data_IF_436260409555
#
_entry.id   IF_436260409555
#
_cell.length_a   1.000
_cell.length_b   1.000
_cell.length_c   1.000
_cell.angle_alpha   90.00
_cell.angle_beta   90.00
_cell.angle_gamma   90.00
#
_symmetry.space_group_name_H-M   'P 1'
#
loop_
_entity.id
_entity.type
_entity.pdbx_description
1 polymer ?
#
# COMPACT_ATOMS: atom_id res chain seq x y z
N UNK A 1 -28.61 -3.82 -18.11
CA UNK A 1 -27.13 -4.60 -17.36
C UNK A 1 -28.47 -5.73 -16.58
N UNK A 2 -27.91 -6.78 -16.74
CA UNK A 2 -28.86 -7.67 -15.82
C UNK A 2 -28.25 -8.11 -14.82
N UNK A 3 -27.56 -7.24 -13.97
CA UNK A 3 -27.50 -7.05 -12.63
C UNK A 3 -28.32 -6.08 -11.74
N UNK A 4 -28.97 -7.01 -10.57
CA UNK A 4 -29.71 -6.09 -10.00
C UNK A 4 -29.16 -5.27 -8.97
N UNK A 5 -29.44 -3.90 -8.95
CA UNK A 5 -29.16 -3.06 -7.76
C UNK A 5 -29.83 -2.64 -6.52
N UNK A 6 -30.76 -3.40 -5.85
CA UNK A 6 -31.43 -3.09 -4.79
C UNK A 6 -30.61 -2.60 -3.70
N UNK A 7 -29.68 -2.79 -3.55
CA UNK A 7 -28.43 -2.45 -2.61
C UNK A 7 -27.33 -1.57 -3.19
N UNK A 8 -26.57 -0.79 -3.63
CA UNK A 8 -25.39 -0.34 -4.26
C UNK A 8 -23.82 -0.15 -3.19
N UNK A 9 -23.24 -0.56 -3.50
CA UNK A 9 -21.75 -0.46 -1.92
C UNK A 9 -20.87 0.33 -3.27
N UNK A 10 -19.76 1.05 -2.65
CA UNK A 10 -18.99 1.28 -2.85
C UNK A 10 -17.29 0.31 -2.18
N UNK A 11 -16.41 -0.60 -2.91
CA UNK A 11 -15.85 -1.65 -2.57
C UNK A 11 -13.87 -0.98 -3.26
N UNK A 12 -13.51 -1.32 -1.77
CA UNK A 12 -11.98 -0.82 -2.05
C UNK A 12 -11.12 -1.98 -1.52
N UNK A 13 -10.07 -2.36 -2.10
CA UNK A 13 -9.32 -3.00 -2.09
C UNK A 13 -8.10 -2.23 -1.87
N UNK A 14 -7.30 -2.71 -0.45
CA UNK A 14 -6.38 -2.15 -0.32
C UNK A 14 -5.10 -2.26 -1.08
N UNK A 15 -4.03 -1.40 -0.76
CA UNK A 15 -2.87 -1.38 -1.64
C UNK A 15 -2.75 -2.89 -1.60
N UNK A 16 -1.61 -2.97 -2.43
CA UNK A 16 -0.12 -4.36 -2.67
C UNK A 16 0.88 -3.75 -3.23
N UNK A 17 1.75 -2.95 -2.41
CA UNK A 17 2.90 -2.72 -2.75
C UNK A 17 4.01 -3.74 -3.76
N UNK A 18 3.38 -5.66 -3.03
CA UNK A 18 4.41 -6.57 -3.89
C UNK A 18 3.93 -6.85 -5.27
N UNK A 19 2.80 -5.99 -5.91
CA UNK A 19 2.34 -6.27 -7.35
C UNK A 19 2.30 -4.70 -7.89
N UNK A 20 2.81 -4.65 -9.28
CA UNK A 20 2.64 -3.24 -9.35
C UNK A 20 1.07 -2.57 -9.93
N UNK A 21 0.74 -3.63 -10.61
CA UNK A 21 -0.88 -3.04 -11.22
C UNK A 21 -1.78 -2.84 -10.30
N UNK A 22 -1.81 -3.64 -9.07
CA UNK A 22 -2.68 -3.60 -7.78
C UNK A 22 -1.99 -2.62 -6.84
N UNK A 23 -1.01 -1.95 -6.54
CA UNK A 23 -0.04 -1.12 -6.35
C UNK A 23 -0.90 0.01 -5.60
N UNK A 24 -1.74 0.72 -6.14
CA UNK A 24 -2.23 1.74 -5.40
C UNK A 24 -3.46 1.74 -5.00
N UNK A 25 -4.45 0.64 -5.03
CA UNK A 25 -5.24 -0.11 -4.51
C UNK A 25 -6.21 -0.27 -5.64
N UNK A 26 -7.78 -0.47 -5.49
CA UNK A 26 -8.93 -0.37 -6.15
C UNK A 26 -10.16 -0.14 -5.76
N UNK A 27 -11.05 0.97 -6.45
CA UNK A 27 -12.31 1.05 -6.14
C UNK A 27 -13.06 0.81 -7.08
N UNK A 28 -14.83 -0.02 -6.90
CA UNK A 28 -15.15 -0.62 -7.59
C UNK A 28 -16.59 -0.42 -7.12
N UNK A 29 -17.70 -0.66 -8.02
CA UNK A 29 -19.11 -0.75 -7.70
C UNK A 29 -19.42 -2.49 -7.26
N UNK A 30 -19.98 -2.82 -6.36
CA UNK A 30 -21.02 -3.83 -5.85
C UNK A 30 -22.44 -3.92 -5.95
N UNK A 31 -22.97 -4.41 -6.76
CA UNK A 31 -24.75 -3.97 -6.97
C UNK A 31 -25.20 -5.35 -6.35
N UNK A 32 -25.98 -5.42 -5.31
CA UNK A 32 -26.14 -6.41 -4.64
C UNK A 32 -27.85 -6.32 -4.85
N UNK A 33 -28.48 -7.67 -5.03
CA UNK A 33 -30.31 -7.76 -4.91
C UNK A 33 -30.39 -8.96 -5.31
N UNK A 34 -32.10 -9.43 -5.80
CA UNK A 34 -32.44 -10.68 -6.09
C UNK A 34 -32.84 -10.53 -7.76
N UNK A 35 -32.08 -11.57 -8.06
CA UNK A 35 -32.29 -11.59 -9.69
C UNK A 35 -34.30 -11.83 -10.50
N UNK A 36 -34.07 -12.26 -11.39
CA UNK A 36 -35.39 -12.76 -11.73
C UNK A 36 -35.93 -13.83 -11.22
N UNK A 37 -35.05 -15.01 -10.87
CA UNK A 37 -35.70 -16.14 -9.93
C UNK A 37 -35.72 -15.88 -8.36
N UNK A 38 -35.61 -14.86 -7.77
CA UNK A 38 -35.60 -14.67 -6.45
C UNK A 38 -34.36 -14.98 -5.59
N UNK A 39 -33.34 -15.47 -6.51
CA UNK A 39 -32.11 -15.50 -5.58
C UNK A 39 -30.97 -13.93 -5.66
N UNK A 40 -30.68 -14.24 -4.58
CA UNK A 40 -29.67 -12.97 -3.77
C UNK A 40 -28.52 -13.99 -4.98
N UNK A 41 -28.10 -12.11 -5.42
CA UNK A 41 -26.91 -12.32 -5.66
C UNK A 41 -25.79 -11.21 -6.31
N UNK A 42 -24.72 -11.05 -6.21
CA UNK A 42 -23.82 -9.88 -6.47
C UNK A 42 -23.17 -9.74 -7.20
N UNK A 43 -22.56 -8.60 -7.81
CA UNK A 43 -22.16 -8.07 -9.23
C UNK A 43 -21.12 -7.04 -9.10
N UNK A 44 -20.00 -7.02 -9.52
CA UNK A 44 -18.93 -6.13 -9.55
C UNK A 44 -19.08 -5.21 -10.47
N UNK A 45 -19.01 -4.01 -10.86
CA UNK A 45 -19.11 -3.34 -12.22
C UNK A 45 -17.87 -2.56 -11.57
N UNK A 46 -16.48 -2.62 -12.72
CA UNK A 46 -14.99 -1.92 -12.79
C UNK A 46 -15.17 -1.64 -13.73
N UNK A 47 -14.09 -0.70 -14.11
CA UNK A 47 -13.67 0.04 -14.99
C UNK A 47 -11.58 0.25 -15.07
N UNK A 48 -11.70 -0.56 -16.03
CA UNK A 48 -10.12 -0.71 -16.58
C UNK A 48 -9.66 -0.87 -18.01
N UNK A 49 -8.02 -1.43 -17.84
CA UNK A 49 -7.37 -1.00 -19.51
C UNK A 49 -7.20 -2.70 -19.62
N UNK A 50 -7.08 -3.21 -20.56
CA UNK A 50 -5.87 -4.67 -20.98
C UNK A 50 -4.54 -3.96 -21.50
N UNK A 51 -3.10 -3.88 -20.97
CA UNK A 51 -2.11 -3.68 -20.46
C UNK A 51 -1.74 -4.40 -22.28
N UNK A 52 -1.13 -3.85 -23.21
CA UNK A 52 -0.42 -4.36 -24.45
C UNK A 52 0.73 -4.77 -24.01
N UNK A 53 1.29 -4.34 -23.34
CA UNK A 53 2.73 -4.68 -23.54
C UNK A 53 3.66 -4.15 -21.90
N UNK A 54 4.28 -4.96 -21.31
CA UNK A 54 5.19 -4.86 -20.72
C UNK A 54 6.45 -4.00 -20.31
N UNK A 55 6.47 -3.12 -21.52
CA UNK A 55 7.60 -1.80 -20.89
C UNK A 55 6.91 -1.00 -19.99
N UNK A 56 7.57 -0.29 -19.50
CA UNK A 56 7.37 0.53 -18.38
C UNK A 56 7.80 1.88 -18.65
N UNK A 57 8.43 2.30 -20.50
CA UNK A 57 8.61 3.63 -20.75
C UNK A 57 7.05 3.48 -22.08
N UNK A 58 6.84 2.44 -22.88
CA UNK A 58 6.10 2.15 -23.27
C UNK A 58 4.57 2.87 -22.35
N UNK A 59 4.31 2.07 -21.20
CA UNK A 59 3.28 2.35 -20.16
C UNK A 59 2.99 4.02 -19.93
N UNK A 60 4.36 4.19 -19.33
CA UNK A 60 4.64 5.90 -18.87
C UNK A 60 3.78 6.56 -19.87
N UNK A 61 4.41 6.42 -21.33
CA UNK A 61 3.93 7.06 -22.15
C UNK A 61 2.74 7.20 -22.76
N UNK A 62 1.87 5.67 -22.70
CA UNK A 62 0.31 5.73 -22.95
C UNK A 62 -0.18 6.66 -21.78
N UNK A 63 0.07 6.57 -20.50
CA UNK A 63 -0.56 7.26 -19.68
C UNK A 63 -0.29 8.89 -19.53
N UNK A 64 0.38 9.31 -19.94
CA UNK A 64 0.44 10.84 -20.15
C UNK A 64 0.04 11.04 -21.53
N UNK A 65 0.26 10.02 -22.67
CA UNK A 65 -0.21 11.07 -24.00
C UNK A 65 -1.12 10.81 -24.89
N UNK A 66 -1.23 8.73 -25.16
CA UNK A 66 -1.91 8.56 -25.74
C UNK A 66 -2.96 8.10 -25.20
N UNK A 67 -3.25 7.73 -24.36
CA UNK A 67 -4.33 7.06 -23.18
C UNK A 67 -4.41 5.19 -23.62
N UNK A 68 -5.08 4.96 -23.04
CA UNK A 68 -5.41 3.18 -23.17
C UNK A 68 -6.78 2.88 -23.66
N UNK A 69 -7.43 1.55 -24.53
CA UNK A 69 -9.11 1.44 -24.50
C UNK A 69 -9.44 0.91 -22.77
N UNK A 70 -9.96 2.01 -22.61
CA UNK A 70 -10.62 1.78 -21.46
C UNK A 70 -12.13 0.99 -21.47
N UNK A 71 -12.75 -0.15 -20.55
CA UNK A 71 -13.60 -0.96 -20.58
C UNK A 71 -14.16 -1.05 -19.24
N UNK A 72 -15.66 -1.23 -19.43
CA UNK A 72 -16.69 -1.38 -18.38
C UNK A 72 -16.63 -2.83 -18.43
N UNK A 73 -16.64 -3.47 -16.98
CA UNK A 73 -16.91 -5.34 -16.83
C UNK A 73 -18.16 -5.32 -15.95
N UNK A 74 -18.78 -6.45 -15.87
CA UNK A 74 -19.66 -6.53 -14.85
C UNK A 74 -19.29 -8.07 -15.20
N UNK A 75 -18.88 -8.34 -13.53
CA UNK A 75 -18.33 -9.59 -13.15
C UNK A 75 -19.07 -10.46 -12.01
N UNK A 76 -19.17 -11.84 -11.64
CA UNK A 76 -19.76 -12.45 -10.58
C UNK A 76 -19.12 -11.74 -9.13
N UNK A 77 -19.27 -11.07 -8.22
CA UNK A 77 -18.35 -10.07 -6.98
C UNK A 77 -17.50 -11.25 -6.47
N UNK A 78 -18.12 -12.27 -5.78
CA UNK A 78 -17.08 -13.49 -5.07
C UNK A 78 -16.24 -14.23 -6.36
N UNK A 79 -15.96 -13.54 -7.10
CA UNK A 79 -14.22 -13.66 -8.08
C UNK A 79 -13.53 -12.72 -7.79
N UNK A 80 -14.05 -11.40 -7.87
CA UNK A 80 -13.09 -10.53 -7.76
C UNK A 80 -12.57 -10.59 -6.40
N UNK A 81 -13.41 -10.25 -5.23
CA UNK A 81 -13.40 -10.49 -4.16
C UNK A 81 -11.95 -11.72 -3.70
N UNK A 82 -12.28 -12.69 -4.14
CA UNK A 82 -11.68 -13.86 -3.69
C UNK A 82 -10.39 -13.98 -4.68
N UNK A 83 -10.10 -13.39 -5.75
CA UNK A 83 -8.77 -12.58 -6.78
C UNK A 83 -8.16 -11.82 -5.36
N UNK A 84 -8.62 -10.83 -4.80
CA UNK A 84 -8.01 -9.70 -3.66
C UNK A 84 -7.79 -10.47 -2.46
N UNK A 85 -8.34 -11.35 -1.74
CA UNK A 85 -8.25 -11.86 -0.49
C UNK A 85 -7.45 -13.06 -0.50
N UNK A 86 -7.85 -13.87 -1.69
CA UNK A 86 -7.33 -15.18 -2.10
C UNK A 86 -5.40 -15.23 -2.23
N UNK A 87 -5.61 -14.43 -3.45
CA UNK A 87 -4.39 -14.52 -4.52
C UNK A 87 -3.23 -13.70 -4.31
N UNK A 88 -4.16 -12.60 -4.26
CA UNK A 88 -3.19 -11.15 -3.67
C UNK A 88 -2.92 -10.67 -2.33
N UNK A 89 -3.62 -11.39 -1.38
CA UNK A 89 -3.62 -11.14 0.07
C UNK A 89 -3.99 -10.02 0.86
N UNK A 90 -4.93 -8.99 -0.16
CA UNK A 90 -4.94 -7.74 0.24
C UNK A 90 -6.78 -7.47 0.91
N UNK A 91 -6.84 -6.74 1.58
CA UNK A 91 -8.51 -6.73 2.61
C UNK A 91 -9.03 -5.60 1.88
N UNK A 92 -10.35 -6.35 1.31
CA UNK A 92 -11.66 -5.64 0.89
C UNK A 92 -12.85 -4.90 1.75
N UNK A 93 -12.49 -3.67 1.76
CA UNK A 93 -13.52 -3.09 2.27
C UNK A 93 -14.92 -2.73 1.41
N UNK A 94 -16.13 -3.31 2.32
CA UNK A 94 -17.37 -2.49 1.70
C UNK A 94 -18.15 -1.76 1.94
N UNK A 95 -18.69 -0.70 1.44
CA UNK A 95 -19.20 0.23 2.03
C UNK A 95 -20.87 0.63 1.55
N UNK A 96 -21.84 0.08 2.39
CA UNK A 96 -23.34 0.02 1.41
C UNK A 96 -23.87 1.79 1.36
N UNK A 97 -23.82 2.01 0.75
CA UNK A 97 -24.16 3.46 0.04
C UNK A 97 -25.96 3.69 0.86
N UNK A 98 -25.42 4.99 1.87
CA UNK A 98 -27.08 5.18 2.07
C UNK A 98 -27.62 6.49 1.00
N UNK A 99 -28.41 5.56 0.01
CA UNK A 99 -29.31 6.36 -1.12
C UNK A 99 -30.21 6.17 -1.47
N UNK A 100 -31.48 7.36 -1.77
CA UNK A 100 -32.63 7.44 -2.00
C UNK A 100 -33.06 6.39 -3.08
N UNK A 101 -34.17 5.84 -3.69
CA UNK A 101 -34.79 5.17 -4.84
C UNK A 101 -34.26 6.22 -6.04
N UNK A 102 -33.93 7.30 -5.83
CA UNK A 102 -34.18 8.17 -7.00
C UNK A 102 -32.21 7.99 -7.37
N UNK A 103 -31.92 8.26 -6.51
CA UNK A 103 -30.13 8.32 -6.18
C UNK A 103 -29.78 7.29 -6.77
N UNK A 104 -30.20 5.74 -6.38
CA UNK A 104 -30.18 4.48 -6.86
C UNK A 104 -30.22 4.34 -8.51
N UNK A 105 -30.79 4.81 -8.53
CA UNK A 105 -31.79 4.58 -10.03
C UNK A 105 -30.84 5.40 -10.99
N UNK A 106 -30.40 6.72 -10.91
CA UNK A 106 -29.68 7.44 -11.33
C UNK A 106 -28.24 7.23 -11.62
N UNK A 107 -27.40 6.74 -10.67
CA UNK A 107 -26.38 5.74 -10.82
C UNK A 107 -26.27 4.64 -12.13
N UNK A 108 -27.19 3.61 -11.40
CA UNK A 108 -27.78 2.42 -12.05
C UNK A 108 -27.41 2.62 -13.71
N UNK A 109 -28.52 4.05 -14.04
CA UNK A 109 -28.57 4.14 -16.01
C UNK A 109 -27.49 4.72 -16.21
N UNK A 110 -26.51 5.85 -15.19
CA UNK A 110 -25.61 6.44 -15.47
C UNK A 110 -24.53 5.43 -15.96
N UNK A 111 -24.29 4.46 -15.38
CA UNK A 111 -23.18 3.26 -15.95
C UNK A 111 -24.15 1.76 -16.98
N UNK A 112 -25.25 2.30 -16.62
CA UNK A 112 -25.61 1.05 -18.51
C UNK A 112 -25.44 2.23 -19.24
N UNK A 113 -25.15 3.81 -19.49
CA UNK A 113 -25.06 4.87 -20.92
C UNK A 113 -23.71 4.52 -20.84
N UNK A 114 -22.54 4.31 -19.51
CA UNK A 114 -21.42 4.67 -20.02
C UNK A 114 -20.77 2.83 -20.85
N UNK A 115 -21.56 2.14 -20.61
CA UNK A 115 -21.04 0.70 -20.85
C UNK A 115 -20.28 0.46 -22.53
N UNK A 116 -21.41 1.66 -23.74
CA UNK A 116 -21.32 1.63 -25.07
C UNK A 116 -20.19 2.60 -25.33
N UNK A 117 -19.72 3.66 -24.53
CA UNK A 117 -18.96 4.69 -24.73
C UNK A 117 -17.42 4.18 -24.79
N UNK A 118 -16.96 4.28 -26.02
CA UNK A 118 -15.40 3.83 -26.58
C UNK A 118 -14.27 5.07 -25.40
N UNK A 119 -14.31 4.72 -24.51
CA UNK A 119 -13.23 6.02 -23.40
C UNK A 119 -11.64 5.65 -22.79
N UNK A 120 -10.97 6.41 -23.29
CA UNK A 120 -9.73 6.59 -23.03
C UNK A 120 -9.33 6.63 -21.59
N UNK A 121 -8.76 5.51 -21.13
CA UNK A 121 -8.11 4.95 -19.62
C UNK A 121 -6.82 5.84 -19.58
N UNK A 122 -6.41 6.36 -18.68
CA UNK A 122 -5.07 7.02 -18.18
C UNK A 122 -5.14 6.98 -16.62
N UNK A 123 -3.67 6.92 -15.79
CA UNK A 123 -3.56 5.97 -14.72
C UNK A 123 -3.99 6.87 -13.67
N UNK A 124 -3.39 8.22 -14.30
CA UNK A 124 -3.60 9.40 -13.74
C UNK A 124 -5.44 10.20 -13.80
N UNK A 125 -5.87 9.73 -14.54
CA UNK A 125 -7.25 10.77 -14.76
C UNK A 125 -7.83 9.73 -15.72
N UNK A 126 -9.63 9.35 -15.61
CA UNK A 126 -10.25 8.12 -16.58
C UNK A 126 -9.60 6.98 -15.95
N UNK A 127 -9.21 6.73 -14.23
CA UNK A 127 -8.79 5.46 -13.88
C UNK A 127 -10.47 4.72 -13.11
N UNK A 128 -10.26 3.76 -12.71
CA UNK A 128 -11.82 3.05 -11.59
C UNK A 128 -11.92 4.47 -11.10
N UNK A 129 -11.00 4.81 -9.77
CA UNK A 129 -11.19 6.10 -9.06
C UNK A 129 -11.99 7.04 -9.71
N UNK A 130 -11.49 7.73 -11.16
CA UNK A 130 -12.20 8.79 -11.31
C UNK A 130 -13.94 8.32 -11.69
N UNK A 131 -14.19 7.16 -11.90
CA UNK A 131 -15.60 6.92 -12.53
C UNK A 131 -16.30 6.55 -10.75
N UNK A 132 -15.94 6.17 -10.16
CA UNK A 132 -16.45 6.42 -8.66
C UNK A 132 -16.63 7.68 -8.56
N UNK A 133 -15.56 8.85 -8.37
CA UNK A 133 -15.56 10.01 -8.46
C UNK A 133 -16.92 10.56 -8.75
N UNK A 134 -17.04 10.80 -10.13
CA UNK A 134 -18.21 11.20 -10.74
C UNK A 134 -19.15 10.41 -10.47
N UNK A 135 -19.44 9.59 -10.15
CA UNK A 135 -20.51 8.58 -9.70
C UNK A 135 -21.13 8.89 -8.03
N UNK A 136 -20.08 9.22 -7.31
CA UNK A 136 -20.27 9.74 -6.22
C UNK A 136 -21.11 11.25 -6.43
N UNK A 137 -20.68 11.78 -7.18
CA UNK A 137 -20.92 13.24 -7.40
C UNK A 137 -22.45 13.54 -7.95
N UNK A 138 -22.60 12.35 -8.46
CA UNK A 138 -24.10 11.97 -9.08
C UNK A 138 -24.69 11.95 -7.74
N UNK A 139 -24.88 11.26 -6.67
CA UNK A 139 -24.92 11.26 -5.34
C UNK A 139 -25.00 12.51 -4.68
N UNK A 140 -23.69 13.14 -4.21
CA UNK A 140 -23.74 14.20 -3.92
C UNK A 140 -23.15 15.24 -4.51
N UNK A 141 -23.76 16.15 -5.31
CA UNK A 141 -23.40 17.40 -6.53
C UNK A 141 -21.92 18.39 -5.81
N UNK A 142 -21.97 17.82 -4.05
CA UNK A 142 -20.49 18.86 -3.21
C UNK A 142 -19.58 18.14 -3.77
N UNK A 143 -19.42 16.99 -4.25
CA UNK A 143 -17.65 15.78 -4.17
C UNK A 143 -17.40 16.82 -5.17
N UNK A 144 -17.90 17.38 -6.31
CA UNK A 144 -17.87 17.72 -7.10
C UNK A 144 -16.58 18.96 -7.21
N UNK A 145 -17.11 19.78 -6.06
CA UNK A 145 -16.18 20.88 -6.05
C UNK A 145 -14.97 20.62 -5.06
N UNK A 146 -14.91 19.53 -4.67
CA UNK A 146 -13.80 18.54 -4.01
C UNK A 146 -13.11 18.01 -5.44
N UNK A 147 -12.96 18.69 -6.28
CA UNK A 147 -12.14 18.08 -7.63
C UNK A 147 -10.40 17.77 -6.98
N UNK A 148 -9.78 16.53 -7.60
CA UNK A 148 -8.69 16.58 -7.05
C UNK A 148 -7.49 16.67 -8.52
N UNK A 149 -6.71 17.27 -8.74
CA UNK A 149 -5.51 16.79 -9.67
C UNK A 149 -5.61 15.42 -10.07
N UNK A 150 -5.78 14.57 -9.37
CA UNK A 150 -5.25 12.89 -9.27
C UNK A 150 -6.32 12.55 -8.27
N UNK A 151 -7.36 11.50 -8.63
CA UNK A 151 -8.30 11.07 -7.42
C UNK A 151 -7.77 9.51 -7.31
N UNK A 152 -7.51 9.32 -6.27
CA UNK A 152 -6.77 7.68 -5.94
C UNK A 152 -7.92 7.11 -5.23
N UNK A 153 -8.02 5.66 -5.23
CA UNK A 153 -8.74 4.77 -4.73
C UNK A 153 -9.13 5.01 -3.41
N UNK A 154 -8.35 5.12 -2.76
CA UNK A 154 -8.46 5.96 -1.38
C UNK A 154 -9.16 7.05 -0.73
N UNK A 155 -9.00 8.08 -2.02
CA UNK A 155 -9.69 9.34 -1.86
C UNK A 155 -11.62 9.13 -2.09
N UNK A 156 -11.85 8.07 -2.63
CA UNK A 156 -13.09 7.73 -3.17
C UNK A 156 -13.91 7.33 -2.07
N UNK A 157 -13.31 6.43 -1.32
CA UNK A 157 -13.65 5.97 0.67
C UNK A 157 -13.53 7.46 1.00
N UNK A 158 -12.87 8.09 1.60
CA UNK A 158 -12.69 9.63 1.91
C UNK A 158 -13.84 10.26 1.71
N UNK A 159 -14.47 10.36 0.53
CA UNK A 159 -15.87 10.85 0.24
C UNK A 159 -16.83 10.40 0.92
N UNK A 160 -16.92 9.11 0.93
CA UNK A 160 -17.70 8.56 1.83
C UNK A 160 -18.00 9.05 3.16
N UNK A 161 -16.69 8.87 3.90
CA UNK A 161 -17.27 9.30 5.31
C UNK A 161 -17.14 11.07 4.90
N UNK A 162 -16.44 11.76 4.19
CA UNK A 162 -16.65 13.01 4.40
C UNK A 162 -18.38 13.26 4.19
N UNK A 163 -18.99 13.08 3.43
CA UNK A 163 -20.22 13.11 3.10
C UNK A 163 -21.37 12.53 3.78
N UNK A 164 -21.15 11.62 4.69
CA UNK A 164 -22.01 11.26 5.13
C UNK A 164 -22.66 9.74 4.48
N UNK A 165 -22.13 9.50 3.27
CA UNK A 165 -22.55 8.40 2.38
C UNK A 165 -22.72 6.96 2.33
N UNK A 166 -22.83 6.82 3.57
CA UNK A 166 -21.65 5.40 4.13
C UNK A 166 -23.23 4.74 5.22
N UNK A 167 -23.60 3.92 4.86
CA UNK A 167 -24.78 3.42 5.69
C UNK A 167 -24.24 1.95 6.27
N UNK A 168 -23.67 1.29 6.07
CA UNK A 168 -22.37 0.11 6.68
C UNK A 168 -21.35 -0.29 6.10
N UNK A 169 -20.46 -0.41 6.51
CA UNK A 169 -19.32 -0.80 6.37
C UNK A 169 -19.15 -2.64 7.09
N UNK A 170 -18.08 -3.00 6.00
CA UNK A 170 -17.70 -4.34 6.28
C UNK A 170 -16.30 -4.43 5.91
N UNK A 171 -15.34 -5.54 6.44
CA UNK A 171 -14.00 -5.86 5.97
C UNK A 171 -14.41 -7.44 5.99
N UNK A 172 -13.86 -7.36 4.32
CA UNK A 172 -13.15 -8.79 4.00
C UNK A 172 -12.05 -8.76 4.00
N UNK A 173 -11.05 -9.48 5.26
CA UNK A 173 -10.01 -9.45 4.99
C UNK A 173 -9.18 -10.65 4.35
N UNK A 174 -7.83 -10.34 4.08
CA UNK A 174 -7.01 -11.64 3.31
C UNK A 174 -6.82 -12.57 4.94
N UNK A 175 -6.51 -13.63 4.43
CA UNK A 175 -6.15 -14.75 5.57
C UNK A 175 -4.63 -14.55 6.58
N UNK A 176 -3.57 -13.55 5.40
CA UNK A 176 -2.55 -12.99 6.27
C UNK A 176 -2.64 -11.67 6.99
N UNK A 177 -3.62 -10.96 6.28
CA UNK A 177 -4.07 -9.93 7.41
C UNK A 177 -4.62 -10.56 8.52
N UNK A 178 -5.82 -11.39 8.46
CA UNK A 178 -5.89 -11.59 10.11
C UNK A 178 -5.06 -12.34 10.64
N UNK A 179 -4.10 -13.42 10.34
CA UNK A 179 -3.06 -13.94 10.88
C UNK A 179 -2.72 -13.09 11.75
N UNK A 180 -1.94 -11.58 10.95
CA UNK A 180 -1.26 -10.51 11.71
C UNK A 180 -1.57 -9.62 12.74
N UNK A 181 -3.30 -9.43 12.55
CA UNK A 181 -4.27 -9.02 13.32
C UNK A 181 -4.49 -9.60 14.55
N UNK A 182 -4.26 -11.10 14.54
CA UNK A 182 -4.53 -11.99 16.08
C UNK A 182 -3.36 -12.07 16.66
N UNK A 183 -2.34 -12.10 15.86
CA UNK A 183 -1.05 -12.40 16.33
C UNK A 183 -0.59 -11.08 17.25
N UNK A 184 -1.24 -10.51 17.28
CA UNK A 184 -1.10 -8.65 17.82
C UNK A 184 -1.64 -8.98 19.26
N UNK A 185 -2.09 -10.03 19.64
CA UNK A 185 -3.31 -10.46 20.53
C UNK A 185 -3.42 -11.21 21.41
N UNK A 186 -2.54 -12.38 20.37
CA UNK A 186 -1.85 -13.34 21.41
C UNK A 186 -0.33 -13.52 21.88
N UNK A 187 -0.12 -15.00 22.82
CA UNK A 187 1.02 -14.50 23.44
C UNK A 187 1.37 -16.35 22.15
N UNK A 188 3.18 -16.22 22.33
CA UNK A 188 3.83 -17.40 21.57
C UNK A 188 3.48 -18.61 22.01
N UNK A 189 3.18 -18.70 23.05
CA UNK A 189 2.28 -20.16 23.90
C UNK A 189 1.20 -20.82 22.62
N UNK A 190 0.67 -19.65 22.44
CA UNK A 190 -0.85 -19.65 21.92
C UNK A 190 -0.97 -20.22 20.13
N UNK A 191 0.46 -19.49 19.70
CA UNK A 191 0.75 -18.92 18.62
C UNK A 191 1.58 -20.92 18.61
N UNK A 192 2.39 -21.00 19.04
CA UNK A 192 3.17 -22.64 19.00
C UNK A 192 1.75 -23.61 18.62
N UNK A 193 1.13 -23.54 20.01
CA UNK A 193 0.06 -24.70 19.51
C UNK A 193 -0.62 -24.39 18.18
N UNK A 194 -0.95 -23.44 17.96
CA UNK A 194 -1.66 -23.28 16.73
C UNK A 194 -0.77 -24.23 15.79
N UNK A 195 0.52 -23.62 15.34
CA UNK A 195 1.65 -24.44 14.65
C UNK A 195 1.31 -25.84 15.10
N UNK A 196 1.17 -26.73 16.32
CA UNK A 196 1.52 -27.68 16.73
C UNK A 196 -0.15 -28.87 16.11
N UNK A 197 -1.09 -27.95 16.46
CA UNK A 197 -2.38 -28.61 15.88
C UNK A 197 -2.41 -29.05 14.70
N UNK A 198 -1.57 -27.70 13.38
CA UNK A 198 -1.32 -28.21 11.98
C UNK A 198 -0.65 -29.04 11.62
N UNK A 199 0.47 -28.80 12.01
CA UNK A 199 1.96 -29.65 11.82
C UNK A 199 1.92 -31.42 12.66
N UNK A 200 1.29 -31.13 13.92
CA UNK A 200 1.25 -32.94 14.34
C UNK A 200 -0.29 -33.33 14.09
N UNK A 201 -1.21 -32.47 13.41
CA UNK A 201 -3.02 -32.72 13.31
C UNK A 201 -3.45 -33.12 14.75
N UNK A 202 -3.08 -32.62 15.69
CA UNK A 202 -4.31 -32.79 17.13
C UNK A 202 -5.07 -32.69 16.96
N UNK A 203 -6.38 -32.55 16.27
CA UNK A 203 -7.48 -32.08 16.23
C UNK A 203 -8.20 -32.19 17.52
N UNK A 204 -7.70 -32.84 18.38
CA UNK A 204 -8.72 -33.15 19.63
C UNK A 204 -8.91 -31.94 20.28
N UNK A 205 -7.84 -30.76 20.57
CA UNK A 205 -7.36 -29.92 20.80
C UNK A 205 -7.88 -28.67 20.84
N UNK A 206 -8.82 -28.74 19.24
CA UNK A 206 -9.32 -27.49 18.68
C UNK A 206 -10.56 -27.04 19.77
N UNK A 207 -11.17 -28.07 20.12
CA UNK A 207 -12.38 -27.81 21.16
C UNK A 207 -12.07 -26.96 22.51
N UNK A 208 -10.65 -26.69 22.59
CA UNK A 208 -9.71 -26.30 24.06
C UNK A 208 -9.68 -24.82 23.53
N UNK A 209 -9.34 -24.66 22.39
CA UNK A 209 -9.55 -22.91 21.77
C UNK A 209 -9.92 -21.96 22.15
N UNK A 210 -9.86 -20.82 22.20
CA UNK A 210 -10.62 -19.97 22.62
C UNK A 210 -11.13 -19.28 21.15
N UNK A 211 -12.07 -18.07 21.08
CA UNK A 211 -12.56 -17.68 19.91
C UNK A 211 -11.07 -17.13 18.81
N UNK A 212 -10.16 -16.08 19.41
CA UNK A 212 -9.39 -15.84 18.33
C UNK A 212 -8.50 -16.81 18.32
N UNK A 213 -8.34 -17.98 19.29
CA UNK A 213 -7.19 -18.72 18.51
C UNK A 213 -7.31 -19.88 17.43
N UNK A 214 -9.00 -19.79 17.57
CA UNK A 214 -9.86 -20.68 16.41
C UNK A 214 -9.85 -20.09 15.43
N UNK A 215 -10.06 -18.77 15.31
CA UNK A 215 -9.62 -17.88 14.19
C UNK A 215 -8.61 -17.71 13.26
N UNK A 216 -7.22 -17.77 14.46
CA UNK A 216 -6.12 -17.78 14.14
C UNK A 216 -5.67 -19.29 13.37
N UNK A 217 -6.40 -20.58 13.68
CA UNK A 217 -6.30 -21.69 13.28
C UNK A 217 -6.62 -21.67 11.60
N UNK A 218 -7.58 -21.15 11.67
CA UNK A 218 -8.91 -21.04 10.27
C UNK A 218 -8.11 -20.17 9.32
N UNK A 219 -7.56 -19.29 9.44
CA UNK A 219 -7.10 -18.38 8.55
C UNK A 219 -5.38 -19.41 8.39
N UNK A 220 -4.58 -19.36 9.49
CA UNK A 220 -3.28 -20.14 9.02
C UNK A 220 -3.50 -21.84 8.17
N UNK A 221 -4.68 -22.52 8.65
CA UNK A 221 -4.77 -23.39 7.88
C UNK A 221 -5.04 -23.24 6.51
N UNK A 222 -5.73 -22.08 6.12
CA UNK A 222 -5.83 -21.88 4.90
C UNK A 222 -5.09 -21.08 4.03
N UNK A 223 -3.96 -20.80 4.69
CA UNK A 223 -2.98 -20.28 4.02
C UNK A 223 -1.90 -21.43 4.09
N UNK A 224 -2.02 -22.34 4.46
CA UNK A 224 -1.05 -23.65 4.54
C UNK A 224 -1.59 -24.52 3.69
N UNK A 225 -2.66 -24.41 3.16
CA UNK A 225 -3.26 -25.45 2.09
C UNK A 225 -3.22 -24.83 0.97
N UNK A 226 -3.20 -23.79 0.94
CA UNK A 226 -3.00 -22.79 -0.45
C UNK A 226 -1.27 -22.68 -0.49
N UNK A 227 0.32 -22.83 0.08
CA UNK A 227 0.94 -23.41 0.18
C UNK A 227 0.93 -24.39 -0.43
N UNK A 228 -0.32 -25.54 -0.88
CA UNK A 228 0.32 -27.26 -0.50
C UNK A 228 1.04 -27.68 0.67
N UNK A 229 0.88 -26.75 1.60
CA UNK A 229 2.43 -27.58 2.81
C UNK A 229 1.14 -28.33 3.62
N UNK A 230 -0.37 -28.66 3.61
CA UNK A 230 -1.10 -29.50 4.09
C UNK A 230 -2.08 -30.14 2.44
N UNK A 231 -2.40 -31.15 2.60
CA UNK A 231 -3.25 -32.08 2.06
C UNK A 231 -4.75 -31.59 1.99
N UNK A 232 -5.82 -31.81 1.05
CA UNK A 232 -7.13 -31.49 0.90
C UNK A 232 -8.02 -32.21 2.27
N UNK A 233 -7.48 -33.71 3.00
CA UNK A 233 -8.28 -34.29 3.73
C UNK A 233 -8.08 -33.49 5.20
N UNK A 234 -6.77 -33.34 4.58
CA UNK A 234 -6.04 -32.52 6.67
C UNK A 234 -6.95 -31.19 6.41
N UNK A 235 -7.08 -30.58 5.56
CA UNK A 235 -8.00 -29.07 5.31
C UNK A 235 -9.14 -29.56 5.72
N UNK A 236 -9.59 -30.03 4.92
CA UNK A 236 -11.19 -30.59 5.40
C UNK A 236 -11.35 -31.05 6.84
N UNK A 237 -10.23 -31.98 7.29
CA UNK A 237 -10.80 -32.26 8.94
C UNK A 237 -10.11 -31.09 10.10
N UNK A 238 -9.33 -30.31 9.40
CA UNK A 238 -9.15 -29.02 10.25
C UNK A 238 -10.25 -28.06 10.14
N UNK A 239 -11.23 -27.89 8.75
CA UNK A 239 -12.37 -26.90 9.16
C UNK A 239 -13.49 -27.57 9.42
N UNK A 240 -13.35 -29.33 9.43
CA UNK A 240 -14.74 -29.43 10.34
C UNK A 240 -14.75 -29.56 11.56
N UNK A 241 -13.55 -29.80 12.51
CA UNK A 241 -13.23 -29.32 14.25
C UNK A 241 -13.66 -28.00 14.26
N UNK A 242 -13.28 -27.26 13.77
CA UNK A 242 -13.24 -25.67 14.06
C UNK A 242 -14.87 -25.90 13.31
N UNK A 243 -15.23 -25.85 12.68
CA UNK A 243 -16.61 -25.32 12.58
C UNK A 243 -17.56 -25.98 13.57
N UNK A 244 -16.70 -26.77 14.15
CA UNK A 244 -17.90 -27.85 15.50
C UNK A 244 -17.44 -26.75 16.93
N UNK A 245 -16.28 -26.54 16.57
CA UNK A 245 -15.77 -25.66 18.13
C UNK A 245 -16.98 -24.19 17.88
N UNK A 246 -16.64 -23.34 16.61
CA UNK A 246 -17.56 -22.52 16.53
C UNK A 246 -19.18 -22.55 16.84
N UNK A 247 -19.80 -23.63 16.36
CA UNK A 247 -20.72 -23.56 16.95
C UNK A 247 -21.42 -23.48 18.23
N UNK A 248 -20.77 -24.02 19.13
CA UNK A 248 -20.92 -23.20 21.06
C UNK A 248 -20.08 -21.39 20.99
N UNK A 249 -20.16 -20.88 19.78
CA UNK A 249 -19.43 -19.43 20.14
C UNK A 249 -20.70 -18.50 19.76
N UNK A 250 -21.03 -17.49 19.70
CA UNK A 250 -21.49 -16.23 19.56
C UNK A 250 -20.86 -14.95 19.07
N UNK A 251 -19.14 -15.26 19.28
CA UNK A 251 -18.54 -14.00 19.20
C UNK A 251 -18.23 -13.51 17.88
N UNK A 252 -18.19 -12.01 17.97
CA UNK A 252 -17.68 -11.35 16.38
C UNK A 252 -16.38 -10.29 16.71
N UNK A 253 -15.52 -9.93 15.56
CA UNK A 253 -14.79 -9.11 15.70
C UNK A 253 -15.68 -7.57 15.57
N UNK A 254 -14.88 -6.68 16.76
CA UNK A 254 -15.06 -5.34 17.08
C UNK A 254 -14.07 -4.82 16.35
N UNK A 255 -14.43 -4.25 15.07
CA UNK A 255 -12.98 -3.41 14.09
C UNK A 255 -12.97 -2.11 13.93
N UNK A 256 -14.00 -1.57 14.66
CA UNK A 256 -14.26 -0.34 14.76
C UNK A 256 -13.24 0.41 15.45
N UNK A 257 -12.34 0.04 16.18
CA UNK A 257 -11.42 0.86 17.02
C UNK A 257 -9.97 0.71 16.34
N UNK A 258 -10.20 -0.47 15.31
CA UNK A 258 -8.96 -0.90 14.76
C UNK A 258 -8.39 -0.18 13.60
N UNK A 259 -7.53 -0.42 12.64
CA UNK A 259 -6.89 0.43 11.64
C UNK A 259 -8.52 0.13 10.42
N UNK A 260 -8.26 1.44 9.80
CA UNK A 260 -9.46 1.53 9.09
C UNK A 260 -9.00 3.02 7.59
N UNK A 261 -9.20 2.45 6.83
CA UNK A 261 -8.66 3.43 5.27
C UNK A 261 -9.56 5.21 5.68
N UNK A 262 -10.21 5.55 6.64
CA UNK A 262 -10.69 6.75 6.45
C UNK A 262 -9.59 7.75 7.73
N UNK A 263 -8.91 7.11 8.47
CA UNK A 263 -7.49 7.39 9.40
C UNK A 263 -6.63 7.54 8.50
N UNK A 264 -6.38 6.84 7.38
CA UNK A 264 -5.22 6.86 6.58
C UNK A 264 -5.08 8.37 6.33
N UNK A 265 -3.89 9.33 6.51
CA UNK A 265 -3.28 10.59 5.64
C UNK A 265 -3.89 10.41 3.84
N UNK A 266 -3.78 11.40 4.13
CA UNK A 266 -4.03 12.07 2.72
C UNK A 266 -2.73 11.44 1.52
N UNK A 267 -2.70 11.04 0.55
CA UNK A 267 -1.60 10.19 -0.53
C UNK A 267 -1.10 11.33 -1.31
N UNK A 268 -1.12 12.98 -1.25
CA UNK A 268 -0.50 13.44 -2.32
C UNK A 268 -0.10 14.95 -0.96
N UNK A 269 1.48 14.84 -1.87
CA UNK A 269 2.40 15.55 -0.64
C UNK A 269 2.87 16.42 -1.40
N UNK A 270 2.76 18.24 -0.58
CA UNK A 270 4.33 19.40 -1.36
C UNK A 270 4.53 19.31 0.09
N UNK A 271 5.76 19.84 -0.43
CA UNK A 271 7.19 19.71 0.83
C UNK A 271 7.91 20.96 0.54
N UNK A 272 8.24 22.18 1.42
CA UNK A 272 9.20 22.83 1.56
C UNK A 272 9.85 22.54 2.63
N UNK A 273 11.50 23.04 2.29
CA UNK A 273 12.51 22.77 3.30
C UNK A 273 13.87 23.65 2.90
N UNK A 274 14.46 23.49 4.03
CA UNK A 274 16.03 24.12 4.05
C UNK A 274 16.72 22.91 4.03
N UNK A 275 17.53 22.67 2.99
CA UNK A 275 19.11 21.31 2.80
C UNK A 275 20.12 21.95 2.74
N UNK A 276 21.34 21.45 3.70
CA UNK A 276 22.40 21.36 3.41
C UNK A 276 23.54 20.52 3.18
N UNK A 277 24.24 20.50 2.56
CA UNK A 277 25.15 19.69 1.42
C UNK A 277 26.24 20.42 0.49
N UNK A 278 27.37 19.75 1.14
CA UNK A 278 28.29 20.57 0.72
C UNK A 278 29.26 21.93 0.94
N UNK A 279 28.81 22.51 2.08
CA UNK A 279 29.00 23.67 2.40
C UNK A 279 27.79 24.89 1.44
N UNK A 280 27.27 24.10 1.10
CA UNK A 280 25.92 25.03 0.30
C UNK A 280 25.08 25.12 1.31
N UNK A 281 23.85 25.81 0.98
CA UNK A 281 22.40 26.06 1.63
C UNK A 281 21.69 26.41 0.42
N UNK A 282 20.70 24.84 0.27
CA UNK A 282 19.58 25.09 -0.46
C UNK A 282 18.11 25.24 0.25
N UNK A 283 17.04 25.74 -0.95
CA UNK A 283 15.44 25.76 -0.36
C UNK A 283 15.19 24.87 -1.27
N UNK A 284 14.56 23.41 -0.58
CA UNK A 284 14.06 22.45 -1.12
C UNK A 284 12.61 22.53 -1.54
N UNK A 285 12.28 22.05 -2.83
CA UNK A 285 10.59 21.78 -2.92
C UNK A 285 10.52 20.71 -3.37
N UNK A 286 9.61 19.93 -2.80
CA UNK A 286 8.75 18.55 -3.12
C UNK A 286 7.50 17.90 -3.71
N UNK A 287 7.11 17.13 -4.29
CA UNK A 287 5.67 17.20 -4.98
C UNK A 287 5.62 15.51 -5.05
N UNK A 288 4.99 14.74 -4.04
CA UNK A 288 4.28 13.27 -4.28
C UNK A 288 3.08 13.80 -5.00
N UNK A 289 2.31 13.28 -6.01
CA UNK A 289 0.96 13.33 -6.37
C UNK A 289 0.35 12.34 -5.97
N UNK A 290 0.63 11.33 -5.45
CA UNK A 290 -0.44 9.83 -5.23
C UNK A 290 0.95 8.86 -4.78
N UNK A 291 0.57 8.93 -3.19
CA UNK A 291 1.12 8.06 -2.67
C UNK A 291 1.91 8.11 -0.65
N UNK A 292 2.27 7.42 -0.38
CA UNK A 292 2.81 7.40 1.01
C UNK A 292 4.17 7.16 0.81
N UNK A 293 4.90 7.78 2.02
CA UNK A 293 6.53 7.37 2.11
C UNK A 293 6.60 6.11 3.26
N UNK A 294 7.51 6.23 3.60
CA UNK A 294 8.09 5.03 4.90
C UNK A 294 7.75 5.80 5.96
N UNK A 295 8.66 7.49 6.05
CA UNK A 295 8.74 8.72 6.54
C UNK A 295 7.13 9.27 6.92
N UNK A 296 6.60 8.67 6.82
CA UNK A 296 4.98 9.44 6.72
C UNK A 296 4.33 8.16 7.61
N UNK A 297 3.15 8.62 8.44
CA UNK A 297 2.03 8.18 9.57
C UNK A 297 1.56 6.98 8.89
N UNK A 298 2.10 5.80 9.05
CA UNK A 298 1.56 4.43 8.03
C UNK A 298 1.08 3.61 9.26
N UNK A 299 0.58 3.68 10.94
CA UNK A 299 0.47 3.45 11.22
C UNK A 299 -1.18 2.33 10.94
N UNK A 300 -2.11 3.07 10.20
CA UNK A 300 -3.26 2.82 9.56
C UNK A 300 -3.59 1.63 8.45
N UNK A 301 -2.20 1.64 7.67
CA UNK A 301 -1.60 0.58 6.48
C UNK A 301 -1.18 -1.14 6.85
N UNK A 302 -1.22 -2.06 6.66
CA UNK A 302 -1.29 -3.02 6.72
C UNK A 302 0.51 -3.35 6.73
N UNK A 303 1.12 -2.73 8.07
CA UNK A 303 3.01 -3.04 7.73
C UNK A 303 3.03 -1.48 7.03
N UNK A 304 3.84 -1.49 7.69
CA UNK A 304 5.05 -0.35 6.88
C UNK A 304 5.40 -0.65 5.36
N UNK A 305 5.46 0.29 4.60
CA UNK A 305 4.98 0.89 3.14
C UNK A 305 5.24 1.77 2.20
N UNK A 306 6.50 2.13 1.47
CA UNK A 306 6.32 3.39 0.18
C UNK A 306 5.77 3.09 -0.79
N UNK A 307 5.24 3.67 -1.73
CA UNK A 307 5.11 3.97 -3.31
C UNK A 307 5.52 5.12 -3.72
N UNK A 308 5.83 4.96 -4.92
CA UNK A 308 6.42 6.51 -5.95
C UNK A 308 6.49 6.20 -7.18
N UNK A 309 4.68 6.64 -8.05
CA UNK A 309 4.78 6.17 -9.13
C UNK A 309 5.29 7.37 -9.78
N UNK A 310 5.16 8.86 -9.23
CA UNK A 310 6.26 9.86 -9.14
C UNK A 310 6.53 10.60 -7.98
N UNK A 311 7.66 11.13 -8.15
CA UNK A 311 7.96 11.88 -6.86
C UNK A 311 9.05 12.97 -7.63
N UNK A 312 8.90 14.53 -7.18
CA UNK A 312 9.50 15.13 -7.53
C UNK A 312 10.58 16.12 -6.60
N UNK A 313 11.88 16.22 -6.66
CA UNK A 313 12.39 17.09 -5.80
C UNK A 313 13.12 17.73 -5.93
N UNK A 314 13.54 19.28 -5.52
CA UNK A 314 14.62 20.33 -7.04
C UNK A 314 14.71 21.02 -5.31
N UNK A 315 16.23 21.26 -5.79
CA UNK A 315 17.15 22.30 -4.93
C UNK A 315 17.29 23.90 -5.19
N UNK A 316 16.88 24.52 -4.47
CA UNK A 316 17.48 26.10 -5.11
C UNK A 316 18.03 26.91 -4.24
N UNK A 317 19.21 27.05 -4.70
CA UNK A 317 20.00 27.97 -4.58
C UNK A 317 20.21 29.39 -4.79
N UNK A 318 20.67 30.56 -4.35
CA UNK A 318 20.87 31.84 -5.69
C UNK A 318 21.21 32.08 -6.72
N UNK A 319 22.13 30.55 -7.10
CA UNK A 319 22.72 30.78 -8.78
C UNK A 319 22.59 29.56 -9.40
N UNK A 320 21.67 28.82 -8.55
CA UNK A 320 21.09 27.60 -9.33
C UNK A 320 19.86 26.72 -9.17
N UNK A 321 19.12 26.30 -9.73
CA UNK A 321 18.10 25.28 -9.70
C UNK A 321 18.81 23.64 -10.41
N UNK A 322 18.77 22.96 -9.18
CA UNK A 322 19.21 21.29 -9.57
C UNK A 322 17.87 20.68 -8.83
N UNK A 323 17.69 19.59 -10.28
CA UNK A 323 17.16 18.31 -9.44
C UNK A 323 17.73 17.51 -8.44
N UNK A 324 17.24 17.15 -7.27
CA UNK A 324 17.30 16.37 -6.42
C UNK A 324 17.26 14.90 -6.79
N UNK A 325 15.67 14.63 -6.68
CA UNK A 325 15.00 13.37 -6.88
C UNK A 325 13.77 13.34 -8.46
N UNK A 326 14.19 12.78 -9.05
CA UNK A 326 12.88 12.65 -9.91
C UNK A 326 13.15 10.45 -9.82
N UNK A 327 11.54 10.47 -9.04
CA UNK A 327 11.45 8.83 -9.30
C UNK A 327 10.39 8.73 -9.94
N UNK A 328 10.37 7.54 -11.01
CA UNK A 328 9.18 7.46 -11.97
C UNK A 328 8.47 6.09 -11.82
N UNK A 329 9.16 5.60 -10.44
CA UNK A 329 8.42 3.95 -10.21
C UNK A 329 9.38 3.99 -8.73
N UNK A 330 9.00 3.09 -7.39
CA UNK A 330 9.34 2.90 -6.25
C UNK A 330 8.22 2.09 -5.53
N UNK A 331 9.09 1.24 -5.23
CA UNK A 331 8.21 0.22 -4.24
C UNK A 331 8.85 -0.15 -2.80
N UNK A 332 8.28 -0.11 -1.78
CA UNK A 332 9.00 -0.65 -0.37
C UNK A 332 7.58 -1.21 0.14
N UNK A 333 8.20 -2.60 1.09
CA UNK A 333 7.49 -3.12 1.44
C UNK A 333 8.36 -4.10 2.93
N UNK A 334 8.19 -3.02 3.92
CA UNK A 334 9.42 -3.91 5.29
C UNK A 334 7.69 -4.24 5.81
N UNK A 335 8.11 -5.41 6.28
CA UNK A 335 6.99 -6.29 7.02
C UNK A 335 7.46 -7.37 7.73
N UNK A 336 7.12 -6.88 9.35
CA UNK A 336 7.63 -7.85 10.40
C UNK A 336 7.69 -9.49 9.77
N UNK A 337 8.42 -10.27 9.82
CA UNK A 337 8.75 -11.50 10.07
C UNK A 337 8.14 -12.57 10.61
N UNK A 338 6.64 -13.14 10.29
CA UNK A 338 5.79 -13.66 11.10
C UNK A 338 6.12 -15.20 10.57
N UNK A 339 6.11 -15.54 11.41
CA UNK A 339 6.38 -17.40 11.43
C UNK A 339 5.63 -18.48 10.93
N UNK A 340 4.18 -17.86 10.85
CA UNK A 340 3.02 -18.56 10.38
C UNK A 340 2.89 -18.03 8.86
N UNK A 341 3.38 -16.39 8.62
CA UNK A 341 2.94 -16.39 7.02
C UNK A 341 4.62 -16.68 5.97
N UNK A 342 5.48 -16.87 6.78
CA UNK A 342 7.33 -17.02 6.37
C UNK A 342 7.29 -15.35 5.71
N UNK A 343 6.58 -13.86 5.91
CA UNK A 343 6.99 -12.90 5.37
C UNK A 343 8.68 -12.24 5.17
N UNK A 344 8.72 -11.63 3.43
CA UNK A 344 10.36 -11.81 3.31
C UNK A 344 9.99 -9.77 3.29
N UNK A 345 10.91 -8.93 3.25
CA UNK A 345 10.81 -7.32 3.10
C UNK A 345 11.03 -7.33 1.50
N UNK A 346 10.64 -6.26 0.80
CA UNK A 346 10.98 -6.48 -0.94
C UNK A 346 11.10 -4.54 -0.65
N UNK A 347 12.28 -4.25 -1.45
CA UNK A 347 12.28 -2.69 -1.97
C UNK A 347 13.02 -3.02 -3.94
N UNK A 348 12.24 -2.15 -4.65
CA UNK A 348 12.14 -1.77 -5.80
C UNK A 348 12.90 0.05 -6.08
N UNK A 349 13.33 0.56 -6.59
CA UNK A 349 13.30 1.93 -7.58
C UNK A 349 13.88 2.19 -8.79
N UNK A 350 13.17 2.90 -9.12
CA UNK A 350 13.89 4.00 -10.78
C UNK A 350 13.52 4.83 -10.92
N UNK A 351 14.62 5.87 -10.29
CA UNK A 351 14.51 7.22 -10.05
C UNK A 351 16.45 8.09 -11.03
N UNK A 352 15.90 9.17 -11.16
CA UNK A 352 17.27 9.62 -10.94
C UNK A 352 17.25 10.76 -9.91
N UNK A 353 18.94 10.86 -9.27
CA UNK A 353 18.85 11.28 -7.57
C UNK A 353 20.59 11.80 -7.39
N UNK A 354 20.43 13.24 -7.18
CA UNK A 354 21.49 13.37 -7.04
C UNK A 354 22.40 12.10 -5.27
N UNK A 355 23.66 11.73 -6.11
CA UNK A 355 24.41 10.75 -5.08
C UNK A 355 25.86 11.34 -5.14
N UNK A 356 26.56 10.49 -4.11
CA UNK A 356 27.73 10.79 -4.57
C UNK A 356 27.89 9.57 -5.26
N UNK A 357 29.49 10.15 -6.08
CA UNK A 357 30.20 9.10 -6.85
C UNK A 357 31.04 8.46 -5.88
N UNK A 358 31.97 7.73 -6.66
CA UNK A 358 33.23 6.81 -6.75
C UNK A 358 34.32 7.73 -6.25
N UNK A 359 34.42 9.23 -6.74
CA UNK A 359 35.19 9.88 -6.19
C UNK A 359 34.88 11.04 -5.20
N UNK A 360 33.53 10.54 -4.85
CA UNK A 360 33.06 11.76 -3.62
C UNK A 360 32.44 13.18 -4.56
N UNK A 361 32.33 12.95 -5.92
CA UNK A 361 31.32 14.32 -5.83
C UNK A 361 30.14 14.18 -6.37
N UNK A 362 29.07 15.40 -5.92
CA UNK A 362 27.41 15.20 -5.75
C UNK A 362 26.82 15.16 -7.08
N UNK A 363 26.55 13.86 -7.73
CA UNK A 363 26.32 13.88 -9.11
C UNK A 363 24.94 13.51 -9.16
N UNK A 364 23.93 13.69 -10.63
CA UNK A 364 23.36 13.28 -11.06
C UNK A 364 23.31 11.57 -11.54
N UNK A 365 22.61 10.79 -10.96
CA UNK A 365 22.68 9.33 -11.03
C UNK A 365 21.53 8.62 -11.31
N UNK A 366 21.53 8.46 -12.85
CA UNK A 366 20.11 6.99 -13.01
C UNK A 366 20.25 6.22 -12.31
N UNK A 367 19.96 5.71 -11.73
CA UNK A 367 19.60 4.05 -11.26
C UNK A 367 18.31 3.05 -10.92
N UNK A 368 18.53 1.93 -11.03
CA UNK A 368 17.74 0.87 -11.06
C UNK A 368 17.96 0.02 -9.58
N UNK A 369 17.69 -0.05 -8.38
CA UNK A 369 17.99 -0.88 -7.73
C UNK A 369 16.61 -1.84 -7.05
N UNK A 370 16.98 -3.06 -6.65
CA UNK A 370 15.90 -3.86 -6.12
C UNK A 370 16.81 -4.38 -4.97
N UNK A 371 16.04 -4.68 -4.07
CA UNK A 371 16.39 -5.61 -2.27
C UNK A 371 15.49 -6.18 -1.77
N UNK A 372 16.11 -7.20 -1.11
CA UNK A 372 15.67 -8.39 -0.43
C UNK A 372 15.74 -7.92 1.20
N UNK A 373 14.90 -8.55 1.57
CA UNK A 373 15.48 -8.68 3.39
C UNK A 373 14.29 -9.35 4.05
N UNK A 374 14.21 -8.64 5.69
CA UNK A 374 13.83 -9.45 6.56
C UNK A 374 13.64 -8.18 7.38
N UNK A 375 12.25 -7.87 8.33
CA UNK A 375 12.09 -6.69 9.32
C UNK A 375 11.61 -7.99 10.78
N UNK A 376 11.82 -7.31 11.61
CA UNK A 376 11.12 -7.47 13.06
C UNK A 376 10.92 -6.73 13.41
N UNK A 377 9.31 -6.99 14.27
CA UNK A 377 8.73 -6.45 15.16
C UNK A 377 9.38 -6.39 16.90
N UNK A 378 9.94 -5.43 17.58
CA UNK A 378 10.30 -5.68 18.90
C UNK A 378 9.29 -4.55 19.69
N UNK A 379 8.44 -5.59 20.58
CA UNK A 379 7.34 -4.69 21.22
C UNK A 379 6.36 -4.65 20.09
N UNK A 380 5.68 -3.42 20.19
CA UNK A 380 4.19 -3.11 19.57
C UNK A 380 4.96 -1.90 18.49
N UNK A 381 6.37 -1.11 18.64
CA UNK A 381 6.53 -0.04 18.19
C UNK A 381 8.03 0.47 17.51
N UNK A 382 8.62 -0.29 17.40
CA UNK A 382 9.98 -0.39 16.76
C UNK A 382 10.38 -1.71 15.89
N UNK A 383 10.77 -1.36 14.59
CA UNK A 383 10.65 -2.24 13.70
C UNK A 383 12.09 -2.05 13.59
N UNK A 384 12.82 -3.47 13.37
CA UNK A 384 14.16 -3.63 13.17
C UNK A 384 14.37 -4.61 11.61
N UNK A 385 15.48 -3.70 10.56
CA UNK A 385 15.37 -4.07 9.24
C UNK A 385 16.74 -4.57 8.81
N UNK A 386 17.28 -5.40 8.08
CA UNK A 386 18.12 -6.30 7.48
C UNK A 386 17.75 -6.29 5.98
N UNK A 387 18.27 -5.54 4.87
CA UNK A 387 17.92 -5.31 3.21
C UNK A 387 19.19 -5.67 2.60
N UNK A 388 19.28 -6.67 1.78
CA UNK A 388 20.03 -6.73 0.85
C UNK A 388 19.78 -5.86 -0.54
N UNK A 389 20.70 -4.94 -0.44
CA UNK A 389 20.88 -3.82 -2.03
C UNK A 389 21.32 -4.00 -3.14
N UNK A 390 21.09 -4.14 -4.25
CA UNK A 390 21.69 -4.17 -5.22
C UNK A 390 21.19 -3.71 -6.85
N UNK A 391 22.14 -3.15 -7.85
CA UNK A 391 21.14 -1.87 -8.75
C UNK A 391 22.22 -1.81 -10.00
N UNK A 392 21.83 -1.48 -10.75
CA UNK A 392 22.77 -0.28 -12.18
C UNK A 392 22.48 0.92 -11.59
N UNK A 393 23.53 1.73 -11.74
CA UNK A 393 23.61 3.45 -11.81
C UNK A 393 24.43 4.07 -12.96
N UNK A 394 24.06 4.57 -13.68
CA UNK A 394 24.59 5.40 -14.61
C UNK A 394 25.03 6.91 -13.89
N UNK A 395 26.54 7.28 -13.93
CA UNK A 395 26.44 9.44 -14.00
C UNK A 395 27.57 9.23 -14.93
N UNK A 396 27.70 10.61 -14.62
CA UNK A 396 29.11 11.28 -15.80
C UNK A 396 30.35 11.00 -15.04
N UNK A 397 30.63 10.26 -14.05
CA UNK A 397 32.18 10.38 -13.45
C UNK A 397 32.47 8.70 -13.59
N UNK A 398 31.87 8.20 -12.60
CA UNK A 398 31.51 6.53 -13.06
C UNK A 398 31.00 5.96 -13.95
N UNK A 399 30.71 6.62 -14.54
CA UNK A 399 29.72 5.85 -16.02
C UNK A 399 28.70 5.18 -15.80
N UNK A 400 28.43 3.65 -16.61
CA UNK A 400 27.60 2.69 -16.27
C UNK A 400 28.42 1.64 -14.93
N UNK A 401 27.74 1.57 -14.04
CA UNK A 401 28.60 0.71 -12.71
C UNK A 401 27.57 -0.07 -12.15
N UNK A 402 27.63 -1.30 -11.42
CA UNK A 402 27.23 -2.18 -10.63
C UNK A 402 27.38 -1.61 -9.29
N UNK A 403 26.70 -1.73 -8.66
CA UNK A 403 26.53 -1.34 -6.98
C UNK A 403 25.69 -2.39 -6.03
N UNK A 404 26.18 -2.69 -4.88
CA UNK A 404 25.82 -2.80 -3.98
C UNK A 404 25.37 -2.13 -2.42
N UNK A 405 24.68 -2.12 -2.05
CA UNK A 405 24.52 -1.15 -0.74
C UNK A 405 23.48 -1.97 0.23
N UNK A 406 23.57 -2.91 1.05
CA UNK A 406 22.81 -3.74 2.02
C UNK A 406 22.57 -2.54 3.42
N UNK A 407 21.67 -2.57 3.72
CA UNK A 407 21.12 -1.67 4.86
C UNK A 407 20.64 -2.60 6.08
N UNK A 408 21.03 -2.27 7.21
CA UNK A 408 20.56 -2.06 8.86
C UNK A 408 19.99 -1.36 9.14
N UNK A 409 19.23 -1.46 10.07
CA UNK A 409 18.61 -0.43 10.91
C UNK A 409 17.18 -0.24 11.18
N UNK A 410 16.39 0.19 11.98
CA UNK A 410 15.32 0.44 12.72
C UNK A 410 14.59 1.74 12.52
N UNK A 411 13.10 1.34 12.85
CA UNK A 411 12.06 2.37 12.82
C UNK A 411 11.60 2.41 14.30
N UNK A 412 11.66 3.55 14.33
CA UNK A 412 10.46 3.84 15.96
C UNK A 412 9.06 4.87 15.81
N UNK A 413 7.59 4.03 16.07
CA UNK A 413 6.84 5.14 15.99
C UNK A 413 6.67 5.58 18.13
N UNK A 414 7.32 6.39 18.14
CA UNK A 414 6.84 7.21 19.16
C UNK A 414 6.12 7.83 19.86
N UNK A 415 6.14 7.99 21.08
CA UNK A 415 5.05 9.08 21.41
C UNK A 415 4.60 10.25 20.62
N UNK A 416 3.28 11.17 21.37
CA UNK A 416 3.01 12.25 21.07
C UNK A 416 3.14 12.46 18.98
N UNK A 417 2.94 11.14 18.15
CA UNK A 417 2.76 10.86 17.17
C UNK A 417 3.64 11.19 16.21
N UNK A 418 5.17 10.92 16.54
CA UNK A 418 6.44 10.64 16.22
C UNK A 418 6.79 9.54 15.18
N UNK A 419 7.78 9.77 14.43
CA UNK A 419 8.30 8.33 14.06
C UNK A 419 10.19 8.91 13.73
N UNK A 420 10.35 7.98 14.25
CA UNK A 420 11.86 7.74 13.68
C UNK A 420 12.42 6.26 12.81
N UNK A 421 13.28 6.84 12.10
CA UNK A 421 14.54 6.01 10.90
C UNK A 421 15.07 6.23 11.17
N UNK A 422 16.11 4.92 11.25
CA UNK A 422 17.75 5.48 11.32
C UNK A 422 18.67 3.88 10.55
N UNK A 423 19.27 4.24 10.01
CA UNK A 423 20.05 3.22 9.08
C UNK A 423 21.61 3.27 9.03
N UNK A 424 21.89 2.28 8.74
CA UNK A 424 23.35 2.63 8.09
C UNK A 424 23.40 1.39 7.01
N UNK A 425 24.17 2.09 5.94
CA UNK A 425 24.24 1.76 4.54
C UNK A 425 25.36 1.91 3.75
N UNK A 426 26.20 0.97 4.02
CA UNK A 426 27.97 0.90 3.62
C UNK A 426 27.07 1.21 1.15
N UNK A 427 28.13 1.88 0.45
CA UNK A 427 28.00 1.50 -1.08
C UNK A 427 29.20 0.66 -1.13
N UNK A 428 29.35 -0.13 -2.28
CA UNK A 428 30.30 -0.88 -3.12
C UNK A 428 29.79 -0.67 -4.43
N UNK A 429 30.86 -0.31 -5.56
CA UNK A 429 30.87 -0.33 -6.85
C UNK A 429 31.75 -1.03 -7.19
N UNK A 430 31.38 -1.95 -7.98
CA UNK A 430 32.15 -3.05 -8.60
C UNK A 430 33.47 -3.84 -7.65
N UNK A 431 32.82 -4.27 -6.78
CA UNK A 431 33.44 -4.98 -5.72
C UNK A 431 34.48 -4.20 -4.62
N UNK A 432 34.48 -2.78 -5.25
CA UNK A 432 35.40 -1.59 -4.10
C UNK A 432 34.44 -0.96 -2.97
N UNK A 433 34.66 -1.04 -1.70
CA UNK A 433 33.71 -0.06 -0.64
C UNK A 433 34.08 1.37 -1.16
N UNK A 434 33.33 1.94 -1.12
CA UNK A 434 33.17 3.54 -1.92
C UNK A 434 33.17 4.34 -0.54
N UNK A 435 31.99 4.01 0.03
CA UNK A 435 31.29 4.94 1.74
C UNK A 435 30.79 4.29 2.59
N UNK A 436 30.84 4.64 3.64
CA UNK A 436 30.12 4.48 4.73
C UNK A 436 28.80 5.22 4.86
N UNK A 437 27.37 4.96 5.05
CA UNK A 437 26.49 6.12 5.25
C UNK A 437 25.55 6.06 6.33
N UNK A 438 25.22 6.78 6.73
CA UNK A 438 24.66 6.87 8.20
C UNK A 438 22.87 7.63 8.09
N UNK A 439 22.08 7.36 8.49
CA UNK A 439 20.88 8.28 7.76
C UNK A 439 20.03 8.01 9.27
N UNK A 440 19.43 9.25 9.45
CA UNK A 440 18.50 9.81 10.65
C UNK A 440 17.44 10.33 10.02
N UNK A 441 16.08 9.79 10.14
CA UNK A 441 14.70 10.72 10.35
C UNK A 441 14.01 11.13 11.22
N UNK A 442 13.44 11.68 11.40
CA UNK A 442 12.49 12.04 12.02
C UNK A 442 11.44 12.73 12.15
N UNK A 443 10.17 12.39 11.93
CA UNK A 443 9.10 13.10 11.91
C UNK A 443 8.24 13.34 12.74
N UNK A 444 7.21 14.62 12.87
CA UNK A 444 6.22 14.43 13.59
C UNK A 444 5.21 15.21 12.93
N UNK A 445 4.02 14.22 13.15
CA UNK A 445 2.75 14.84 12.74
C UNK A 445 1.58 15.83 13.43
N UNK A 446 1.84 16.60 12.94
CA UNK A 446 0.93 17.60 13.00
C UNK A 446 -0.67 17.67 12.51
N UNK A 447 -1.25 17.40 13.61
CA UNK A 447 -2.77 17.27 12.80
C UNK A 447 -2.66 15.83 11.75
N UNK A 448 -3.81 15.56 10.93
CA UNK A 448 -3.40 14.26 9.59
C UNK A 448 -2.66 14.92 8.83
N UNK A 449 -3.02 16.16 8.07
CA UNK A 449 -2.70 16.64 7.39
C UNK A 449 -1.18 17.77 6.99
N UNK A 450 -0.14 17.44 8.12
CA UNK A 450 1.19 18.43 8.34
C UNK A 450 2.00 17.05 8.82
N UNK A 451 3.11 17.11 8.29
CA UNK A 451 4.56 16.92 8.39
C UNK A 451 5.78 17.47 8.58
N UNK A 452 6.05 17.73 10.12
CA UNK A 452 7.32 18.30 10.33
C UNK A 452 8.64 17.46 10.24
N UNK A 453 9.37 17.52 9.28
CA UNK A 453 10.55 16.15 9.34
C UNK A 453 11.89 17.26 9.49
N UNK A 454 12.89 16.25 9.90
CA UNK A 454 14.57 16.71 10.32
C UNK A 454 15.12 15.26 9.79
N UNK A 455 15.76 15.24 8.72
CA UNK A 455 17.10 14.63 8.11
C UNK A 455 18.52 14.71 7.97
N UNK A 456 18.99 14.01 8.64
CA UNK A 456 20.28 13.71 9.02
C UNK A 456 20.78 13.00 8.16
N UNK A 457 22.10 13.09 7.44
CA UNK A 457 23.14 12.23 6.74
C UNK A 457 24.42 12.22 6.99
N UNK A 458 25.38 11.62 7.40
CA UNK A 458 26.33 11.52 7.35
C UNK A 458 27.18 10.84 6.44
N UNK A 459 27.96 10.56 5.15
CA UNK A 459 28.97 10.00 4.45
C UNK A 459 30.17 9.88 4.88
N UNK A 460 30.46 8.97 5.31
CA UNK A 460 32.03 8.72 5.28
C UNK A 460 33.12 8.20 3.93
N UNK A 461 33.92 8.32 3.77
CA UNK A 461 34.93 7.77 3.21
C UNK A 461 36.05 8.34 3.31
N UNK A 462 37.46 8.74 2.61
CA UNK A 462 38.78 9.40 3.35
C UNK A 462 38.06 10.78 3.46
N UNK A 463 37.12 11.33 3.26
CA UNK A 463 36.64 12.85 3.66
C UNK A 463 35.06 12.32 4.28
N UNK A 464 34.97 13.23 5.00
CA UNK A 464 33.20 12.95 5.92
C UNK A 464 32.47 14.64 5.34
N UNK A 465 31.63 13.97 4.90
CA UNK A 465 30.36 14.88 4.36
C UNK A 465 29.10 14.70 5.51
N UNK A 466 28.61 15.92 5.82
CA UNK A 466 27.64 16.24 6.64
C UNK A 466 26.18 16.61 5.94
N UNK A 467 24.80 16.02 5.57
CA UNK A 467 23.99 16.75 4.58
C UNK A 467 23.21 16.80 6.16
N UNK A 468 22.84 17.75 6.35
CA UNK A 468 21.14 18.02 7.22
C UNK A 468 19.56 18.69 6.26
N UNK A 469 18.66 18.32 6.76
CA UNK A 469 17.23 18.94 5.56
C UNK A 469 16.36 19.10 7.19
N UNK A 470 15.55 20.27 7.15
CA UNK A 470 14.53 20.07 7.85
C UNK A 470 13.44 20.74 7.42
N UNK A 471 12.18 20.55 7.17
CA UNK A 471 10.74 20.81 6.37
C UNK A 471 9.35 20.88 6.62
N UNK A 472 8.61 21.45 5.86
CA UNK A 472 7.10 20.72 6.37
C UNK A 472 7.00 19.94 4.70
N UNK A 473 6.16 19.16 5.33
CA UNK A 473 4.79 18.57 4.02
C UNK A 473 3.98 18.61 4.27
N UNK A 474 2.82 19.20 3.34
CA UNK A 474 1.11 19.35 3.86
C UNK A 474 0.89 18.29 3.09
N UNK A 475 0.10 17.40 3.47
CA UNK A 475 -0.89 16.53 2.85
C UNK A 475 -1.98 16.51 2.37
N UNK A 476 -2.85 16.63 0.94
CA UNK A 476 -4.17 16.79 0.65
C UNK A 476 -4.47 15.98 -0.28
#
# INVERSE_FOLDING_TARGET
MKAPADKIFITYASENVKNPPSMMGHTFLKYSGENHQGRKVNHAVTFYTVLDTVNLLSLAYQNIFSGMPGMFALQPYQHIVKEYTDKENRNVWEFELNLSEYRRKLIYYHIWELKDIDMKYFFTSYNCSTVIYYTLSLVNPKIYDDKKFWVTPLDTVKFLYKYNLIKKSELLPSNEWLIKMLTEHLNDNEIDNIKNIVKHKEYTEISTLDFYSLKLLEAYSTVKYKENDISTDEFKNLKHNIQKAEQEDTNTFDISKYKTPSKIPNERQFGIGYKYINEDDYLKLSFLPASHLLNDYNREYFGESELKIFNLSVLLNKDTIELEELTLYGMKSYIPYDTLTDDLSYQFELAVKKEYSEDMSYVDTVKIDGGIGIDFLLGNDINLFAILNFGLGYNANDNTHVFFNPQVGGMIYEILNMKSLAYYQPLFVNDNKVYDKYVFNHNIFLFKDYKLYFNFEKVCAETEFINYEFGINKLF
#
